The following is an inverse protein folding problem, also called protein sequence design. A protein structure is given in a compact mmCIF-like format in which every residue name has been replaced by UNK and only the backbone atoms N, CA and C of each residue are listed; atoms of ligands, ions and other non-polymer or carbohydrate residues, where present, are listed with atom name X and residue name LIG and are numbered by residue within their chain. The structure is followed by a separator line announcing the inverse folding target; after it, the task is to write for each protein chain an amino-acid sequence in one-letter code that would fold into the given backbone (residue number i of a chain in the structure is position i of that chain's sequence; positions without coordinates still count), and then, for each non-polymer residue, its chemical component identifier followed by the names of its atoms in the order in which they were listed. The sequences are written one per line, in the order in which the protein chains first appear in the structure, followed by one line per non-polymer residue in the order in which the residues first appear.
data_IF_775253601261
#
_entry.id   IF_775253601261
#
_cell.length_a   1.000
_cell.length_b   1.000
_cell.length_c   1.000
_cell.angle_alpha   90.00
_cell.angle_beta   90.00
_cell.angle_gamma   90.00
#
_symmetry.space_group_name_H-M   'P 1'
#
loop_
_entity.id
_entity.type
_entity.pdbx_description
1 polymer ?
#
# COMPACT_ATOMS: atom_id res chain seq x y z
N UNK A 1 10.73 16.40 -3.03
CA UNK A 1 9.65 15.67 -3.90
C UNK A 1 9.29 14.37 -3.73
N UNK A 2 8.07 13.77 -3.41
CA UNK A 2 8.04 12.74 -3.48
C UNK A 2 8.18 12.06 -5.12
N UNK A 3 8.57 10.70 -4.97
CA UNK A 3 8.70 10.00 -6.57
C UNK A 3 7.23 9.08 -6.76
N UNK A 4 6.51 8.66 -5.43
CA UNK A 4 5.73 7.75 -5.39
C UNK A 4 4.05 9.02 -5.78
N UNK A 5 3.25 7.82 -6.16
CA UNK A 5 1.57 8.78 -6.03
C UNK A 5 0.50 7.83 -5.65
N UNK A 6 -0.19 9.19 -4.65
CA UNK A 6 -1.12 8.12 -3.86
C UNK A 6 -2.36 8.62 -4.64
N UNK A 7 -3.00 7.83 -5.25
CA UNK A 7 -4.24 7.93 -6.27
C UNK A 7 -5.80 6.62 -5.39
N UNK A 8 -6.68 7.17 -5.90
CA UNK A 8 -8.09 6.87 -5.88
C UNK A 8 -8.55 6.71 -7.16
N UNK A 9 -9.06 5.55 -7.41
CA UNK A 9 -10.11 5.64 -8.94
C UNK A 9 -10.21 4.29 -9.37
N UNK A 10 -11.06 4.11 -10.65
CA UNK A 10 -11.90 2.94 -11.22
C UNK A 10 -10.35 1.83 -11.43
N UNK A 11 -10.64 0.49 -11.61
CA UNK A 11 -9.94 -0.36 -12.33
C UNK A 11 -9.12 0.16 -13.78
N UNK A 12 -10.13 0.73 -14.39
CA UNK A 12 -9.15 1.59 -15.76
C UNK A 12 -8.22 2.33 -15.89
N UNK A 13 -8.16 2.57 -14.68
CA UNK A 13 -6.78 3.52 -13.87
C UNK A 13 -5.63 2.70 -14.03
N UNK A 14 -5.82 1.51 -13.54
CA UNK A 14 -4.09 0.74 -13.32
C UNK A 14 -3.14 0.77 -14.28
N UNK A 15 -3.81 0.60 -15.69
CA UNK A 15 -2.93 1.22 -16.91
C UNK A 15 -2.01 2.16 -17.00
N UNK A 16 -2.84 3.09 -16.69
CA UNK A 16 -2.25 4.62 -16.60
C UNK A 16 -1.06 4.39 -15.56
N UNK A 17 -1.43 4.12 -14.56
CA UNK A 17 -0.59 4.41 -13.11
C UNK A 17 0.61 3.54 -13.49
N UNK A 18 0.44 2.19 -13.91
CA UNK A 18 1.09 0.77 -14.01
C UNK A 18 2.22 1.24 -14.80
N UNK A 19 2.76 1.76 -16.02
CA UNK A 19 3.77 2.40 -16.36
C UNK A 19 4.84 0.86 -16.82
N UNK A 20 5.38 1.35 -16.10
CA UNK A 20 6.67 0.30 -15.85
C UNK A 20 6.81 0.05 -14.38
N UNK A 21 5.88 0.08 -13.50
CA UNK A 21 5.70 0.15 -12.25
C UNK A 21 5.64 -1.71 -12.13
N UNK A 22 6.15 -2.31 -11.02
CA UNK A 22 5.72 -3.25 -10.05
C UNK A 22 4.89 -3.72 -9.71
N UNK A 23 3.28 -4.04 -9.80
CA UNK A 23 2.32 -4.51 -9.35
C UNK A 23 2.61 -5.10 -7.90
N UNK A 24 1.56 -5.11 -6.92
CA UNK A 24 1.19 -6.14 -5.71
C UNK A 24 -0.21 -5.41 -5.75
N UNK A 25 -0.96 -6.69 -5.62
CA UNK A 25 -2.01 -6.92 -5.41
C UNK A 25 -2.71 -6.99 -4.47
N UNK A 26 -3.32 -6.32 -3.68
CA UNK A 26 -4.12 -6.17 -2.14
C UNK A 26 -5.54 -6.25 -2.33
N UNK A 27 -6.02 -7.96 -2.24
CA UNK A 27 -7.42 -8.11 -2.30
C UNK A 27 -7.90 -7.95 -0.83
N UNK A 28 -8.87 -6.15 -0.84
CA UNK A 28 -9.29 -5.71 -0.18
C UNK A 28 -10.54 -6.78 0.61
N UNK A 29 -11.48 -7.58 -0.27
CA UNK A 29 -12.90 -8.22 -0.35
C UNK A 29 -12.43 -9.03 0.84
N UNK A 30 -11.29 -9.72 1.24
CA UNK A 30 -10.96 -10.30 2.49
C UNK A 30 -9.99 -9.69 3.16
N UNK A 31 -10.44 -8.85 3.22
CA UNK A 31 -10.15 -7.62 4.68
C UNK A 31 -11.06 -7.35 5.15
N UNK A 32 -10.49 -7.61 6.81
CA UNK A 32 -12.05 -6.86 7.71
C UNK A 32 -11.74 -6.38 8.81
N UNK A 33 -10.61 -7.10 9.20
CA UNK A 33 -9.63 -6.35 10.45
C UNK A 33 -8.53 -5.84 10.29
N UNK A 34 -7.59 -5.25 11.43
CA UNK A 34 -6.73 -4.65 11.28
C UNK A 34 -5.43 -5.96 11.35
N UNK A 35 -5.92 -6.89 12.08
CA UNK A 35 -4.55 -7.94 11.54
C UNK A 35 -4.89 -8.19 10.25
N UNK A 36 -6.24 -9.04 9.52
CA UNK A 36 -6.02 -9.10 7.99
C UNK A 36 -5.50 -8.30 7.09
N UNK A 37 -5.44 -7.06 7.50
CA UNK A 37 -4.90 -5.87 7.00
C UNK A 37 -3.69 -5.80 6.52
N UNK A 38 -2.94 -5.93 8.13
CA UNK A 38 -1.14 -6.09 8.08
C UNK A 38 -0.88 -7.16 7.42
N UNK A 39 -1.37 -9.12 7.70
CA UNK A 39 -1.25 -9.61 7.20
C UNK A 39 -0.92 -9.43 5.73
N UNK A 40 -2.23 -8.92 4.84
CA UNK A 40 -2.30 -8.80 3.49
C UNK A 40 -1.35 -8.05 2.94
N UNK A 41 -1.17 -7.02 3.41
CA UNK A 41 -0.28 -5.88 2.88
C UNK A 41 1.36 -6.67 3.00
N UNK A 42 1.90 -7.39 4.08
CA UNK A 42 2.64 -7.92 4.47
C UNK A 42 3.03 -8.94 3.06
N UNK A 43 2.25 -9.53 2.81
CA UNK A 43 2.17 -10.51 1.68
C UNK A 43 2.36 -10.08 0.32
N UNK A 44 1.54 -8.71 0.14
CA UNK A 44 1.59 -8.15 -0.97
C UNK A 44 2.80 -7.41 -0.92
N UNK A 45 3.57 -7.16 -0.14
CA UNK A 45 4.87 -6.41 -0.92
C UNK A 45 6.11 -7.14 -0.12
N UNK A 46 5.84 -8.26 0.13
CA UNK A 46 7.00 -9.12 0.42
C UNK A 46 7.70 -8.76 1.80
N UNK A 47 7.25 -8.35 2.85
CA UNK A 47 7.76 -7.32 4.28
C UNK A 47 8.70 -8.13 4.61
N UNK A 48 9.59 -7.49 5.07
CA UNK A 48 10.53 -8.33 5.79
C UNK A 48 10.35 -9.02 7.58
N UNK A 49 10.40 -9.74 8.13
CA UNK A 49 10.56 -10.32 8.99
C UNK A 49 10.48 -9.33 10.30
N UNK A 50 11.40 -7.98 10.02
CA UNK A 50 11.41 -7.23 10.65
C UNK A 50 9.83 -6.44 11.01
N UNK A 51 8.71 -6.56 10.51
CA UNK A 51 7.54 -5.75 10.28
C UNK A 51 6.89 -6.40 11.57
N UNK A 52 6.56 -5.61 12.35
CA UNK A 52 5.87 -5.52 13.26
C UNK A 52 4.40 -5.76 13.74
N UNK A 53 3.82 -5.82 12.10
CA UNK A 53 2.37 -5.56 12.25
C UNK A 53 1.73 -4.64 13.24
N UNK A 54 2.34 -3.22 13.38
CA UNK A 54 1.87 -2.40 13.77
C UNK A 54 1.55 -0.89 12.52
N UNK A 55 1.17 -0.18 13.25
CA UNK A 55 1.26 1.30 12.04
C UNK A 55 2.54 1.56 12.04
N UNK A 56 2.77 1.95 13.01
CA UNK A 56 4.28 2.22 12.91
C UNK A 56 5.22 1.64 12.60
N UNK A 57 5.33 0.23 12.18
CA UNK A 57 6.28 -0.87 12.15
C UNK A 57 5.93 -0.63 10.44
N UNK A 58 4.48 -0.60 9.81
CA UNK A 58 4.32 -0.27 8.25
C UNK A 58 4.92 0.72 8.09
N UNK A 59 4.73 1.81 8.69
CA UNK A 59 5.13 3.65 7.73
C UNK A 59 6.87 3.12 7.86
N UNK A 60 7.61 2.81 8.78
CA UNK A 60 8.89 2.10 8.70
C UNK A 60 8.96 1.31 7.31
N UNK A 61 8.41 0.11 7.47
CA UNK A 61 9.24 -0.25 6.12
C UNK A 61 8.61 0.13 4.70
N UNK A 62 7.37 0.76 4.92
CA UNK A 62 7.15 1.38 3.26
C UNK A 62 8.10 2.69 3.12
N UNK A 63 8.38 3.25 3.95
CA UNK A 63 9.70 4.30 3.52
C UNK A 63 10.67 3.76 3.31
N UNK A 64 11.21 2.13 3.74
CA UNK A 64 12.63 1.78 2.97
C UNK A 64 12.88 1.46 1.97
N UNK A 65 12.47 0.00 1.63
CA UNK A 65 11.74 -0.74 0.57
C UNK A 65 13.16 -1.09 0.14
N UNK A 66 14.15 -1.45 0.61
CA UNK A 66 15.31 -1.96 0.18
C UNK A 66 15.44 -3.46 0.20
N UNK A 67 14.39 -4.18 0.36
CA UNK A 67 14.57 -5.55 -0.22
C UNK A 67 13.36 -6.16 -1.20
N UNK A 68 13.08 -4.98 -2.07
CA UNK A 68 12.83 -5.10 -3.55
C UNK A 68 13.09 -4.47 -4.29
N UNK A 69 13.55 -4.75 -5.69
CA UNK A 69 14.01 -4.09 -6.94
C UNK A 69 13.96 -2.84 -7.06
N UNK A 70 14.90 -2.42 -7.83
CA UNK A 70 14.88 -0.60 -7.90
C UNK A 70 13.10 -0.05 -8.54
N UNK A 71 13.05 0.96 -8.59
CA UNK A 71 11.77 1.37 -9.14
C UNK A 71 10.80 1.41 -8.71
N UNK A 72 9.77 1.89 -9.27
CA UNK A 72 8.51 1.88 -8.66
C UNK A 72 7.56 0.75 -8.55
N UNK A 73 7.07 0.78 -7.06
CA UNK A 73 5.88 -0.39 -6.89
C UNK A 73 4.93 -0.10 -6.57
N UNK A 74 3.99 -0.31 -7.38
CA UNK A 74 2.22 0.21 -7.42
C UNK A 74 1.57 -0.95 -6.81
N UNK A 75 1.09 -0.49 -5.17
CA UNK A 75 0.15 -1.11 -4.38
C UNK A 75 -1.20 -1.12 -4.88
N UNK A 76 -1.99 -2.11 -5.33
CA UNK A 76 -3.31 -1.99 -5.46
C UNK A 76 -4.10 -2.76 -5.01
N UNK A 77 -4.72 -1.56 -4.18
CA UNK A 77 -5.99 -2.12 -2.94
C UNK A 77 -6.73 -2.16 -3.90
N UNK A 78 -7.63 -3.58 -4.30
CA UNK A 78 -8.90 -3.66 -4.73
C UNK A 78 -10.28 -3.73 -3.48
N UNK A 79 -11.40 -3.36 -4.07
CA UNK A 79 -12.75 -3.18 -2.90
C UNK A 79 -12.31 -3.06 -1.37
N UNK A 80 -11.87 -1.93 -1.33
CA UNK A 80 -11.28 -0.88 0.13
C UNK A 80 -12.53 -0.87 0.82
N UNK A 81 -13.48 -1.11 0.35
CA UNK A 81 -15.19 -0.49 1.22
C UNK A 81 -15.63 -2.06 1.96
N UNK A 82 -14.44 -2.89 2.19
CA UNK A 82 -14.99 -3.99 2.64
C UNK A 82 -14.20 -3.73 4.15
N UNK A 83 -12.98 -3.28 4.32
CA UNK A 83 -12.81 -2.96 5.48
C UNK A 83 -13.33 -1.57 6.31
N UNK A 84 -13.92 -0.80 5.15
CA UNK A 84 -14.30 0.91 5.97
C UNK A 84 -15.48 0.02 6.07
N UNK A 85 -16.32 -0.85 5.87
CA UNK A 85 -17.35 -0.82 6.56
C UNK A 85 -17.26 -1.99 7.80
N UNK A 86 -16.09 -2.74 7.35
CA UNK A 86 -16.14 -3.89 8.99
C UNK A 86 -15.34 -2.55 10.37
N UNK A 87 -14.45 -1.92 9.54
CA UNK A 87 -13.55 -1.55 10.70
C UNK A 87 -12.97 -0.14 10.37
N UNK A 88 -13.94 1.06 9.97
CA UNK A 88 -13.62 1.98 9.22
C UNK A 88 -12.56 3.25 9.95
N UNK A 89 -12.38 3.18 11.41
CA UNK A 89 -11.06 3.22 11.82
C UNK A 89 -9.86 2.52 11.51
N UNK A 90 -9.95 1.47 11.21
CA UNK A 90 -8.43 1.06 11.27
C UNK A 90 -8.26 1.47 9.02
N UNK A 91 -9.27 1.25 8.40
CA UNK A 91 -9.46 1.51 7.28
C UNK A 91 -8.48 3.21 7.39
N UNK A 92 -8.92 4.05 8.03
CA UNK A 92 -8.92 5.58 8.07
C UNK A 92 -7.29 5.18 8.12
N UNK A 93 -6.82 4.43 9.43
CA UNK A 93 -5.11 4.64 9.72
C UNK A 93 -4.40 4.23 8.99
N UNK A 94 -4.89 3.14 8.21
CA UNK A 94 -4.04 2.30 7.07
C UNK A 94 -3.58 3.47 5.97
N UNK A 95 -5.06 3.79 5.62
CA UNK A 95 -5.06 4.83 4.40
C UNK A 95 -4.03 6.13 4.87
N UNK A 96 -4.17 6.27 5.97
CA UNK A 96 -3.22 7.68 6.36
C UNK A 96 -1.71 7.43 6.46
N UNK A 97 -1.83 6.56 6.90
CA UNK A 97 0.21 5.64 6.87
C UNK A 97 0.12 5.44 5.25
N UNK A 98 -0.30 5.18 4.59
CA UNK A 98 0.14 4.75 2.93
C UNK A 98 0.07 5.96 2.24
N UNK A 99 -0.84 7.12 2.52
CA UNK A 99 -0.61 8.53 2.14
C UNK A 99 0.67 9.21 2.16
N UNK A 100 0.94 8.84 3.80
CA UNK A 100 2.62 9.32 4.01
C UNK A 100 3.53 8.91 3.70
N UNK A 101 3.66 7.49 3.50
CA UNK A 101 4.61 6.75 3.11
C UNK A 101 4.97 7.29 1.78
N UNK A 102 3.83 7.61 1.13
CA UNK A 102 4.72 7.89 -0.27
C UNK A 102 4.47 9.33 -0.39
N UNK A 103 4.64 10.10 0.27
CA UNK A 103 4.75 11.69 0.72
C UNK A 103 5.81 11.60 0.87
N UNK A 104 6.48 10.55 1.58
CA UNK A 104 7.82 10.93 1.97
C UNK A 104 8.81 10.10 0.88
N UNK A 105 10.11 11.13 0.71
CA UNK A 105 10.84 10.01 -0.21
C UNK A 105 11.79 9.25 0.66
N UNK A 106 11.78 8.16 -0.07
CA UNK A 106 12.95 6.78 0.61
C UNK A 106 13.95 7.02 0.24
N UNK A 107 14.95 6.96 1.06
CA UNK A 107 16.22 6.62 0.92
C UNK A 107 17.27 6.12 -0.27
N UNK A 108 16.63 4.77 -0.91
CA UNK A 108 16.83 4.12 -1.87
C UNK A 108 16.44 4.47 -2.92
N UNK A 109 16.26 3.04 -4.34
CA UNK A 109 16.03 3.30 -5.48
C UNK A 109 14.51 2.79 -5.80
N UNK A 110 14.09 2.43 -4.94
CA UNK A 110 12.56 1.30 -4.45
C UNK A 110 11.81 2.69 -4.16
N UNK A 111 10.49 2.77 -4.71
CA UNK A 111 9.81 3.94 -3.96
C UNK A 111 8.25 3.26 -4.25
N UNK A 112 7.63 3.12 -3.16
CA UNK A 112 5.69 2.85 -3.18
C UNK A 112 4.84 4.25 -4.35
N UNK A 113 4.09 3.79 -4.97
CA UNK A 113 2.69 4.31 -5.11
C UNK A 113 1.59 3.50 -5.05
N UNK A 114 0.57 4.39 -4.84
CA UNK A 114 -0.67 3.01 -3.91
C UNK A 114 -1.76 3.60 -5.20
N UNK A 115 -2.72 2.86 -5.87
CA UNK A 115 -4.12 2.87 -6.50
C UNK A 115 -5.01 2.37 -5.61
N UNK A 116 -5.94 3.03 -4.91
CA UNK A 116 -7.18 2.15 -4.14
C UNK A 116 -7.82 2.63 -5.19
N UNK A 117 -8.77 1.22 -5.71
CA UNK A 117 -9.64 0.86 -6.46
C UNK A 117 -11.16 1.23 -5.98
N UNK A 118 -11.80 1.93 -6.60
CA UNK A 118 -13.53 2.61 -5.72
C UNK A 118 -14.54 2.42 -7.19
N UNK A 119 -14.60 1.18 -7.08
CA UNK A 119 -15.72 0.33 -7.57
C UNK A 119 -17.10 -0.42 -7.25
#
# INVERSE_FOLDING_TARGET
MPRGTFRQGSAAEVESMLGTATPHPLNGAKITTSAEAMDAIAEALDLPDRFGHTLDSLYDVLTDLSWLPPGEHLLLWSEPSTLRSEDRQTYDAIRTVLTEAVADDTPGESFLSVLVLTD
#
